data_IF_939368780185
#
_entry.id   IF_939368780185
#
_cell.length_a   1.000
_cell.length_b   1.000
_cell.length_c   1.000
_cell.angle_alpha   90.00
_cell.angle_beta   90.00
_cell.angle_gamma   90.00
#
_symmetry.space_group_name_H-M   'P 1'
#
loop_
_entity.id
_entity.type
_entity.pdbx_description
1 polymer ?
#
# COMPACT_ATOMS: atom_id res chain seq x y z
N UNK A 1 -5.60 5.63 16.13
CA UNK A 1 -6.15 4.46 15.90
C UNK A 1 -5.67 3.95 16.84
N UNK A 2 -6.14 3.10 18.83
CA UNK A 2 -4.91 2.51 19.56
C UNK A 2 -5.08 0.95 19.03
N UNK A 3 -4.13 0.10 18.99
CA UNK A 3 -3.84 -1.66 18.88
C UNK A 3 -3.84 -1.88 20.07
N UNK A 4 -4.56 -2.82 20.08
CA UNK A 4 -4.48 -3.98 21.35
C UNK A 4 -3.33 -5.01 21.95
N UNK A 5 -2.92 -5.06 20.64
CA UNK A 5 -2.34 -6.28 20.68
C UNK A 5 -1.28 -5.89 19.26
N UNK A 6 0.22 -6.85 19.26
CA UNK A 6 0.76 -6.02 18.04
C UNK A 6 0.25 -6.93 16.68
N UNK A 7 -0.48 -8.16 17.06
CA UNK A 7 -1.25 -9.24 15.99
C UNK A 7 -2.31 -8.46 15.11
N UNK A 8 -3.13 -7.70 16.57
CA UNK A 8 -4.22 -6.44 15.67
C UNK A 8 -3.79 -5.71 15.17
N UNK A 9 -2.49 -5.17 15.27
CA UNK A 9 -1.87 -4.10 14.71
C UNK A 9 -1.47 -4.57 13.35
N UNK A 10 -0.90 -5.35 13.17
CA UNK A 10 -0.27 -6.48 11.56
C UNK A 10 -1.65 -6.97 10.60
N UNK A 11 -2.58 -6.99 11.62
CA UNK A 11 -3.94 -7.32 10.34
C UNK A 11 -4.24 -6.51 10.08
N UNK A 12 -4.53 -4.96 10.74
CA UNK A 12 -4.64 -3.80 10.50
C UNK A 12 -4.56 -3.02 9.21
N UNK A 13 -2.54 -3.53 9.77
CA UNK A 13 -1.55 -2.75 8.17
C UNK A 13 -1.71 -3.78 6.97
N UNK A 14 -1.77 -5.42 6.97
CA UNK A 14 -2.04 -6.13 6.17
C UNK A 14 -3.30 -5.85 5.28
N UNK A 15 -4.76 -5.31 5.95
CA UNK A 15 -5.95 -5.12 5.88
C UNK A 15 -6.09 -3.55 5.09
N UNK A 16 -5.01 -2.86 5.39
CA UNK A 16 -4.97 -1.30 5.12
C UNK A 16 -3.80 -1.37 3.31
N UNK A 17 -3.03 -2.36 3.29
CA UNK A 17 -2.02 -2.31 2.02
C UNK A 17 -3.24 -3.09 1.31
N UNK A 18 -4.10 -4.68 1.78
CA UNK A 18 -5.02 -5.18 0.58
C UNK A 18 -5.89 -4.46 0.23
N UNK A 19 -6.47 -3.40 1.05
CA UNK A 19 -7.61 -3.00 0.60
C UNK A 19 -7.65 -1.32 -0.50
N UNK A 20 -6.47 -0.67 0.62
CA UNK A 20 -6.09 0.65 0.12
C UNK A 20 -4.90 1.05 -0.78
N UNK A 21 -3.92 -0.18 -0.35
CA UNK A 21 -2.63 -0.07 -2.04
C UNK A 21 -3.11 -0.56 -3.04
N UNK A 22 -3.93 -0.34 -3.97
CA UNK A 22 -3.67 -0.99 -4.97
C UNK A 22 -2.60 -0.69 -5.95
N UNK A 23 -1.37 -2.09 -6.37
CA UNK A 23 -0.24 -2.23 -6.87
C UNK A 23 -0.95 -2.28 -8.01
N UNK A 24 -2.07 -1.82 -8.68
CA UNK A 24 -2.21 -2.47 -10.19
C UNK A 24 -2.73 -0.81 -10.40
N UNK A 25 -3.39 0.43 -9.99
CA UNK A 25 -3.64 1.31 -10.37
C UNK A 25 -3.13 2.07 -10.78
N UNK A 26 -2.90 3.12 -11.46
CA UNK A 26 -2.59 4.22 -11.99
C UNK A 26 -2.68 5.49 -11.30
N UNK A 27 -1.31 5.95 -10.15
CA UNK A 27 -1.87 6.91 -9.02
C UNK A 27 -1.11 8.51 -10.32
N UNK A 28 -2.21 9.30 -10.30
CA UNK A 28 -0.82 10.53 -10.25
C UNK A 28 0.24 11.51 -9.63
N UNK A 29 0.55 11.04 -8.95
CA UNK A 29 1.61 10.94 -7.60
C UNK A 29 2.94 10.09 -8.32
N UNK A 30 2.78 9.04 -9.31
CA UNK A 30 3.28 7.98 -9.88
C UNK A 30 3.66 8.46 -11.36
N UNK A 31 3.27 9.69 -11.66
CA UNK A 31 2.95 9.90 -13.18
C UNK A 31 2.20 9.12 -14.10
N UNK A 32 1.09 8.85 -13.46
CA UNK A 32 0.34 7.78 -14.15
C UNK A 32 0.87 6.18 -14.13
N UNK A 33 1.50 5.86 -13.66
CA UNK A 33 2.54 4.51 -13.23
C UNK A 33 1.58 3.49 -12.05
N UNK A 34 1.26 2.57 -12.16
CA UNK A 34 1.02 1.99 -11.21
C UNK A 34 2.01 1.75 -9.69
N UNK A 35 1.88 1.31 -8.58
CA UNK A 35 3.02 1.53 -7.62
C UNK A 35 4.24 0.69 -7.93
N UNK A 36 3.88 -0.27 -8.44
CA UNK A 36 5.32 -1.69 -8.80
C UNK A 36 5.57 -1.35 -9.76
N UNK A 37 4.96 -0.35 -11.05
CA UNK A 37 6.00 -0.14 -12.30
C UNK A 37 6.23 1.19 -11.81
N UNK A 38 6.33 2.14 -10.99
CA UNK A 38 6.42 3.19 -10.75
C UNK A 38 8.09 2.81 -9.55
N UNK A 39 7.52 1.91 -8.48
CA UNK A 39 9.05 0.88 -7.84
C UNK A 39 9.97 0.01 -8.55
N UNK A 40 10.09 -0.46 -10.25
CA UNK A 40 10.51 -0.81 -10.91
C UNK A 40 11.41 0.22 -11.78
N UNK A 41 10.65 1.53 -11.49
CA UNK A 41 11.63 1.97 -12.40
C UNK A 41 12.63 3.35 -11.53
N UNK A 42 12.37 3.51 -10.49
CA UNK A 42 13.20 4.51 -9.50
C UNK A 42 13.84 3.63 -8.83
N UNK A 43 13.71 2.36 -8.34
CA UNK A 43 14.72 1.90 -7.23
C UNK A 43 14.73 0.24 -7.96
#
# INVERSE_FOLDING_TARGET
RHFHSLDQLKQSLLTYIDGFYNPIRPHSHNLGLSPVQAENYFF
#
